data_IF_271491819815
#
_entry.id   IF_271491819815
#
_cell.length_a   1.000
_cell.length_b   1.000
_cell.length_c   1.000
_cell.angle_alpha   90.00
_cell.angle_beta   90.00
_cell.angle_gamma   90.00
#
_symmetry.space_group_name_H-M   'P 1'
#
loop_
_entity.id
_entity.type
_entity.pdbx_description
1 polymer ?
#
# COMPACT_ATOMS: atom_id res chain seq x y z
N UNK A 1 -47.00 32.25 35.79
CA UNK A 1 -47.08 31.59 34.87
C UNK A 1 -45.84 31.16 34.24
N UNK A 2 -44.86 30.60 34.47
CA UNK A 2 -43.88 30.46 34.09
C UNK A 2 -43.59 29.31 32.88
N UNK A 3 -43.29 29.52 31.76
CA UNK A 3 -42.71 28.99 30.34
C UNK A 3 -41.90 27.53 31.28
N UNK A 4 -41.88 26.62 30.04
CA UNK A 4 -41.28 25.52 30.40
C UNK A 4 -40.74 25.16 28.70
N UNK A 5 -39.67 25.92 28.34
CA UNK A 5 -39.15 25.40 27.40
C UNK A 5 -37.73 24.28 27.27
N UNK A 6 -38.21 23.21 26.91
CA UNK A 6 -36.88 22.21 26.70
C UNK A 6 -36.77 21.61 25.49
N UNK A 7 -35.75 22.03 24.99
CA UNK A 7 -35.05 21.97 23.31
C UNK A 7 -34.40 20.72 23.63
N UNK A 8 -34.72 19.61 22.58
CA UNK A 8 -34.43 18.23 22.87
C UNK A 8 -33.19 18.37 21.72
N UNK A 9 -31.86 18.78 22.44
CA UNK A 9 -30.67 18.66 21.44
C UNK A 9 -29.88 17.23 21.24
N UNK A 10 -30.64 16.92 19.99
CA UNK A 10 -30.40 15.33 19.22
C UNK A 10 -28.79 15.81 18.87
N UNK A 11 -27.84 14.84 20.08
CA UNK A 11 -26.91 15.10 19.57
C UNK A 11 -26.23 14.04 18.31
N UNK A 12 -25.92 14.41 17.19
CA UNK A 12 -25.68 13.66 16.09
C UNK A 12 -24.00 14.04 16.49
N UNK A 13 -23.88 11.73 17.10
CA UNK A 13 -22.23 11.69 16.87
C UNK A 13 -21.81 11.08 15.24
N UNK A 14 -21.80 12.10 14.92
CA UNK A 14 -20.64 11.55 13.54
C UNK A 14 -19.47 10.77 14.26
N UNK A 15 -19.51 9.77 13.97
CA UNK A 15 -18.51 8.75 14.02
C UNK A 15 -17.62 8.99 13.06
N UNK A 16 -16.37 9.93 13.00
CA UNK A 16 -15.61 9.74 12.15
C UNK A 16 -14.69 8.59 11.93
N UNK A 17 -15.06 7.78 10.63
CA UNK A 17 -14.17 6.26 10.34
C UNK A 17 -13.36 6.91 9.63
N UNK A 18 -11.93 7.54 10.95
CA UNK A 18 -10.97 7.61 9.89
C UNK A 18 -9.90 6.65 9.97
N UNK A 19 -9.58 6.75 8.44
CA UNK A 19 -8.51 5.19 8.43
C UNK A 19 -7.17 5.70 9.05
N UNK A 20 -6.97 4.73 9.99
CA UNK A 20 -5.73 4.95 10.90
C UNK A 20 -4.60 4.68 10.34
N UNK A 21 -3.69 5.29 9.98
CA UNK A 21 -1.95 4.91 9.51
C UNK A 21 -1.79 4.18 11.21
N UNK A 22 -1.16 3.37 11.69
CA UNK A 22 -0.21 2.79 12.75
C UNK A 22 1.31 2.50 12.11
N UNK A 23 2.14 3.63 12.28
CA UNK A 23 3.69 3.25 12.10
C UNK A 23 4.31 2.41 13.47
N UNK A 24 4.88 1.58 13.06
CA UNK A 24 5.27 0.73 13.08
C UNK A 24 7.11 0.81 13.66
N UNK A 25 6.82 0.74 14.96
CA UNK A 25 8.35 1.08 15.63
C UNK A 25 8.92 -0.40 14.88
N UNK A 26 10.18 -0.59 14.66
CA UNK A 26 11.57 -1.78 15.16
C UNK A 26 10.58 -2.91 14.23
N UNK A 27 9.61 -2.71 13.57
CA UNK A 27 9.07 -3.56 12.29
C UNK A 27 8.09 -4.72 13.05
N UNK A 28 7.60 -4.30 14.37
CA UNK A 28 6.90 -4.97 15.41
C UNK A 28 5.33 -4.20 15.36
N UNK A 29 4.56 -5.57 15.12
CA UNK A 29 2.84 -5.51 14.84
C UNK A 29 3.01 -5.16 16.54
N UNK A 30 2.21 -4.00 17.20
CA UNK A 30 1.88 -4.20 18.76
C UNK A 30 0.91 -5.06 19.13
N UNK A 31 1.08 -5.73 19.84
CA UNK A 31 0.17 -6.62 20.91
C UNK A 31 -1.36 -7.03 21.03
N UNK A 32 -1.84 -5.68 20.79
CA UNK A 32 -3.34 -5.32 20.81
C UNK A 32 -3.74 -5.64 19.08
N UNK A 33 -2.61 -5.78 18.06
CA UNK A 33 -3.43 -5.93 16.67
C UNK A 33 -2.71 -7.59 16.52
N UNK A 34 -1.97 -8.15 17.11
CA UNK A 34 -1.14 -9.40 16.61
C UNK A 34 -1.95 -10.51 16.54
N UNK A 35 -3.06 -10.96 16.73
CA UNK A 35 -3.81 -11.97 16.85
C UNK A 35 -4.24 -11.66 15.31
N UNK A 36 -4.90 -10.40 15.42
CA UNK A 36 -5.65 -10.04 13.46
C UNK A 36 -4.66 -10.01 12.73
N UNK A 37 -3.62 -9.55 13.11
CA UNK A 37 -2.26 -9.70 11.60
C UNK A 37 -1.61 -10.70 11.50
N UNK A 38 -1.92 -12.09 12.69
CA UNK A 38 -1.69 -13.16 12.19
C UNK A 38 -2.56 -14.23 11.37
N UNK A 39 -3.73 -13.69 11.24
CA UNK A 39 -4.75 -14.27 10.23
C UNK A 39 -4.16 -14.18 9.00
N UNK A 40 -3.70 -13.12 8.33
CA UNK A 40 -2.93 -13.15 7.03
C UNK A 40 -1.68 -13.77 6.93
N UNK A 41 -1.15 -14.65 7.98
CA UNK A 41 0.22 -16.05 7.55
C UNK A 41 -0.29 -16.80 7.01
N UNK A 42 0.72 -17.04 5.51
CA UNK A 42 0.60 -17.66 4.58
C UNK A 42 1.86 -18.00 3.59
N UNK A 43 1.06 -18.74 2.90
CA UNK A 43 1.45 -19.08 1.61
C UNK A 43 0.68 -18.50 0.18
N UNK A 44 1.03 -17.51 -0.68
CA UNK A 44 0.04 -17.44 -1.33
C UNK A 44 0.47 -17.56 -2.83
N UNK A 45 -0.47 -18.24 -3.69
CA UNK A 45 0.23 -18.33 -5.15
C UNK A 45 0.15 -17.40 -6.23
N UNK A 46 1.24 -16.63 -6.88
CA UNK A 46 0.13 -15.96 -7.94
C UNK A 46 1.50 -15.48 -8.98
N UNK A 47 1.38 -14.63 -9.24
CA UNK A 47 2.76 -14.02 -10.37
C UNK A 47 3.01 -12.62 -9.97
N UNK A 48 4.14 -11.82 -10.12
CA UNK A 48 4.97 -10.82 -10.19
C UNK A 48 5.16 -10.50 -11.26
N UNK A 49 4.78 -9.38 -12.22
CA UNK A 49 5.42 -8.50 -13.00
C UNK A 49 5.33 -9.63 -14.46
N UNK A 50 4.31 -10.70 -14.85
CA UNK A 50 4.04 -11.77 -14.90
C UNK A 50 4.90 -12.82 -15.15
N UNK A 51 5.80 -13.40 -13.91
CA UNK A 51 6.34 -14.48 -13.30
C UNK A 51 5.73 -14.78 -12.39
N UNK A 52 5.28 -15.96 -12.45
CA UNK A 52 4.87 -17.05 -11.51
C UNK A 52 5.60 -17.44 -10.49
N UNK A 53 4.83 -17.42 -9.04
CA UNK A 53 5.62 -17.78 -7.41
C UNK A 53 5.03 -17.98 -6.83
N UNK A 54 5.21 -17.78 -5.53
CA UNK A 54 4.83 -17.79 -3.92
C UNK A 54 5.31 -16.50 -3.65
N UNK A 55 4.45 -15.53 -2.40
CA UNK A 55 4.64 -14.68 -1.32
C UNK A 55 4.03 -15.31 -0.34
N UNK A 56 5.14 -15.44 0.84
CA UNK A 56 4.69 -15.85 1.76
C UNK A 56 5.34 -15.08 2.87
N UNK A 57 3.74 -14.65 4.03
CA UNK A 57 3.80 -13.87 4.27
C UNK A 57 4.03 -15.21 6.31
N UNK A 58 4.70 -14.02 7.12
CA UNK A 58 5.14 -15.27 8.36
C UNK A 58 5.29 -14.02 9.26
N UNK A 59 5.41 -14.52 10.61
CA UNK A 59 5.95 -13.32 11.99
C UNK A 59 6.86 -14.72 12.25
N UNK A 60 8.13 -13.42 12.93
CA UNK A 60 9.06 -14.47 14.03
C UNK A 60 8.33 -13.34 15.31
N UNK A 61 7.93 -13.99 15.53
CA UNK A 61 7.77 -13.12 17.53
C UNK A 61 6.15 -12.90 16.99
N UNK A 62 6.29 -11.05 16.89
CA UNK A 62 5.52 -10.47 16.74
C UNK A 62 6.30 -9.25 15.37
N UNK A 63 7.42 -9.96 15.00
CA UNK A 63 7.64 -9.40 13.44
C UNK A 63 7.51 -10.12 12.57
N UNK A 64 6.22 -8.99 11.59
CA UNK A 64 5.87 -10.04 10.09
C UNK A 64 7.52 -9.80 9.39
N UNK A 65 7.34 -11.26 8.35
CA UNK A 65 8.00 -11.31 7.52
C UNK A 65 7.52 -11.38 6.18
N UNK A 66 8.17 -11.18 5.12
CA UNK A 66 7.75 -11.05 3.43
C UNK A 66 8.94 -12.14 2.73
N UNK A 67 8.35 -13.01 2.37
CA UNK A 67 9.63 -13.62 1.78
C UNK A 67 8.76 -13.88 -0.16
N UNK A 68 9.36 -14.28 -0.96
CA UNK A 68 9.47 -14.77 -2.49
C UNK A 68 9.80 -15.99 -2.52
N UNK A 69 9.40 -17.03 -3.36
CA UNK A 69 10.06 -17.86 -4.21
C UNK A 69 9.58 -18.00 -5.28
N UNK A 70 10.23 -18.97 -6.56
CA UNK A 70 9.27 -19.03 -7.85
C UNK A 70 10.56 -20.56 -8.09
N UNK A 71 10.32 -21.26 -8.91
CA UNK A 71 11.69 -21.75 -9.62
C UNK A 71 12.69 -21.34 -9.95
N UNK A 72 13.19 -20.05 -10.06
CA UNK A 72 14.37 -19.49 -10.32
C UNK A 72 14.92 -19.29 -8.77
N UNK A 73 14.85 -19.48 -7.78
CA UNK A 73 14.97 -18.79 -6.43
C UNK A 73 14.15 -17.83 -5.87
N UNK A 74 14.82 -16.36 -4.89
CA UNK A 74 14.09 -16.04 -4.30
C UNK A 74 14.17 -14.59 -4.72
N UNK A 75 14.30 -13.85 -5.54
CA UNK A 75 14.55 -13.07 -5.88
C UNK A 75 13.29 -12.68 -7.00
N UNK A 76 12.42 -11.54 -6.05
CA UNK A 76 11.15 -10.95 -6.67
C UNK A 76 10.84 -10.43 -8.14
N UNK A 77 12.33 -9.72 -8.55
CA UNK A 77 12.74 -9.01 -9.67
C UNK A 77 13.18 -10.03 -10.71
N UNK A 78 13.55 -11.04 -10.74
CA UNK A 78 13.87 -12.59 -11.38
C UNK A 78 14.54 -11.78 -12.22
N UNK A 79 15.79 -10.92 -12.10
CA UNK A 79 16.66 -10.99 -13.07
C UNK A 79 18.45 -10.70 -12.27
N UNK A 80 18.45 -11.70 -11.22
CA UNK A 80 19.80 -11.64 -10.80
C UNK A 80 19.90 -10.48 -9.64
N UNK A 81 19.06 -9.67 -9.71
CA UNK A 81 18.65 -7.79 -8.70
C UNK A 81 19.53 -8.77 -7.14
N UNK A 82 19.38 -9.57 -7.09
CA UNK A 82 19.06 -10.36 -5.78
C UNK A 82 18.66 -9.22 -4.79
N UNK A 83 17.00 -9.13 -5.00
CA UNK A 83 16.42 -8.04 -4.11
C UNK A 83 15.48 -8.88 -2.69
N UNK A 84 15.27 -8.33 -1.89
CA UNK A 84 15.01 -8.79 -0.44
C UNK A 84 13.99 -8.00 -0.06
N UNK A 85 13.16 -8.37 0.95
CA UNK A 85 12.35 -7.45 1.82
C UNK A 85 12.85 -7.27 3.48
N UNK A 86 12.61 -6.28 3.50
CA UNK A 86 13.00 -5.99 5.13
C UNK A 86 12.22 -5.67 6.14
N UNK A 87 12.06 -4.95 6.80
CA UNK A 87 11.15 -4.56 7.80
C UNK A 87 9.70 -4.08 7.78
N UNK A 88 8.66 -4.64 8.37
CA UNK A 88 7.53 -3.62 8.18
C UNK A 88 7.48 -2.02 8.76
N UNK A 89 7.32 -1.36 7.96
CA UNK A 89 7.07 0.10 8.15
C UNK A 89 5.47 0.85 8.72
N UNK A 90 4.65 0.05 7.91
CA UNK A 90 3.57 1.31 8.10
C UNK A 90 2.60 -0.16 7.75
N UNK A 91 1.63 0.01 8.83
CA UNK A 91 0.11 -0.73 8.58
C UNK A 91 -1.04 0.15 8.49
N UNK A 92 -1.76 0.33 7.00
CA UNK A 92 -3.02 0.94 7.20
C UNK A 92 -4.00 0.28 7.27
N UNK A 93 -4.97 0.67 8.56
CA UNK A 93 -6.10 0.00 9.63
C UNK A 93 -7.17 0.99 9.18
N UNK A 94 -8.65 0.28 8.46
CA UNK A 94 -9.65 0.77 8.77
C UNK A 94 -10.78 0.30 9.65
N UNK A 95 -11.87 0.42 9.86
CA UNK A 95 -13.26 0.30 10.56
C UNK A 95 -13.10 0.92 11.85
N UNK A 96 -14.05 0.33 13.15
CA UNK A 96 -13.90 0.39 14.33
C UNK A 96 -12.92 0.56 15.15
N UNK A 97 -12.85 0.98 16.15
CA UNK A 97 -11.65 0.28 16.98
C UNK A 97 -11.96 -0.71 18.09
N UNK A 98 -12.89 -1.25 17.89
CA UNK A 98 -13.27 -3.02 18.44
C UNK A 98 -13.37 -3.91 17.24
N UNK A 99 -13.59 -3.22 16.10
CA UNK A 99 -12.96 -4.45 15.09
C UNK A 99 -12.30 -3.70 13.65
N UNK A 100 -10.70 -3.23 14.14
CA UNK A 100 -9.75 -3.24 13.00
C UNK A 100 -9.47 -4.23 12.06
N UNK A 101 -9.26 -3.68 11.01
CA UNK A 101 -9.62 -4.43 9.36
C UNK A 101 -8.27 -3.91 8.99
N UNK A 102 -7.20 -4.91 8.65
CA UNK A 102 -5.57 -4.41 7.92
C UNK A 102 -5.90 -4.53 6.62
N UNK A 103 -5.79 -3.01 6.28
CA UNK A 103 -6.31 -2.97 4.47
C UNK A 103 -5.18 -2.80 3.65
N UNK A 104 -3.88 -2.42 4.24
CA UNK A 104 -2.36 -2.71 3.61
C UNK A 104 -1.11 -2.55 4.52
N UNK A 105 -0.20 -2.82 4.13
CA UNK A 105 1.27 -2.96 4.39
C UNK A 105 2.07 -2.59 4.04
N UNK A 106 3.32 -1.55 4.16
CA UNK A 106 4.66 -1.29 3.55
C UNK A 106 5.28 -1.82 4.52
N UNK A 107 6.54 -2.65 3.38
CA UNK A 107 8.08 -3.49 3.54
C UNK A 107 8.77 -2.68 3.12
N UNK A 108 9.70 -2.64 3.67
CA UNK A 108 10.97 -2.39 3.32
C UNK A 108 11.26 -3.17 2.28
N UNK A 109 12.20 -2.50 0.95
CA UNK A 109 12.07 -3.59 -0.07
C UNK A 109 13.88 -2.89 -0.35
N UNK A 110 15.04 -3.77 -0.24
CA UNK A 110 16.32 -3.47 -1.13
C UNK A 110 15.92 -4.51 -2.62
N UNK A 111 16.20 -3.63 -3.51
CA UNK A 111 16.63 -3.70 -4.85
C UNK A 111 17.59 -4.63 -5.57
N UNK A 112 18.95 -4.29 -4.65
CA UNK A 112 20.03 -4.97 -4.75
C UNK A 112 20.75 -4.56 -6.35
N UNK A 113 20.83 -5.21 -7.17
CA UNK A 113 22.06 -4.76 -7.96
C UNK A 113 20.70 -4.26 -9.26
N UNK A 114 19.41 -4.31 -9.40
CA UNK A 114 18.86 -3.41 -9.84
C UNK A 114 18.56 -2.29 -9.64
N UNK A 115 19.36 -1.31 -8.92
CA UNK A 115 18.76 0.03 -8.73
C UNK A 115 18.91 0.81 -9.50
N UNK A 116 19.25 0.60 -10.85
CA UNK A 116 18.99 1.63 -12.16
C UNK A 116 17.98 1.29 -12.67
N UNK A 117 17.12 0.01 -12.37
CA UNK A 117 16.14 -0.14 -12.95
C UNK A 117 14.36 0.22 -12.31
N UNK A 118 14.70 -0.20 -10.77
CA UNK A 118 13.53 -0.26 -10.21
C UNK A 118 14.08 1.40 -9.50
N UNK A 119 13.69 1.92 -8.75
CA UNK A 119 13.85 3.42 -7.89
C UNK A 119 12.97 3.13 -6.46
N UNK A 120 12.30 2.18 -6.14
CA UNK A 120 11.65 1.81 -5.06
C UNK A 120 12.47 1.42 -3.99
N UNK A 121 12.24 2.00 -2.99
CA UNK A 121 12.54 1.45 -1.88
C UNK A 121 11.30 0.13 -0.95
N UNK A 122 10.45 0.81 -0.97
CA UNK A 122 9.13 0.01 -0.59
C UNK A 122 8.22 -1.06 -1.42
N UNK A 123 8.46 -1.87 -0.67
CA UNK A 123 6.99 -2.89 -1.05
C UNK A 123 5.93 -2.43 -0.28
N UNK A 124 4.50 -2.05 -1.72
CA UNK A 124 3.15 -1.98 -0.89
C UNK A 124 2.54 -3.35 -0.89
N UNK A 125 1.41 -3.73 0.36
CA UNK A 125 0.81 -5.21 0.03
C UNK A 125 -0.56 -4.85 0.41
N UNK A 126 -1.14 -5.08 -0.43
CA UNK A 126 -2.89 -4.61 0.06
C UNK A 126 -3.74 -6.07 -0.25
N UNK A 127 -4.57 -5.79 0.85
CA UNK A 127 -5.31 -7.16 1.19
C UNK A 127 -6.53 -6.80 0.59
N UNK A 128 -7.08 -7.67 -0.57
CA UNK A 128 -8.54 -7.78 -0.55
C UNK A 128 -9.05 -9.19 -0.56
N UNK A 129 -10.06 -8.91 0.74
CA UNK A 129 -10.71 -10.22 1.41
C UNK A 129 -12.08 -10.47 0.57
N UNK A 130 -12.43 -11.29 -0.19
CA UNK A 130 -13.90 -11.85 -0.58
C UNK A 130 -14.10 -13.08 -0.54
N UNK A 131 -15.37 -13.39 0.25
CA UNK A 131 -15.80 -14.80 0.78
C UNK A 131 -15.01 -16.01 0.92
N UNK A 132 -14.02 -14.88 2.35
CA UNK A 132 -13.19 -16.19 2.93
C UNK A 132 -11.36 -16.58 1.80
N UNK A 133 -11.50 -15.90 0.71
CA UNK A 133 -10.14 -15.75 -0.07
C UNK A 133 -9.50 -14.82 0.23
N UNK A 134 -8.33 -14.98 0.58
CA UNK A 134 -7.65 -12.90 0.66
C UNK A 134 -6.56 -13.21 -0.77
N UNK A 135 -6.66 -12.01 -1.24
CA UNK A 135 -5.97 -11.73 -2.27
C UNK A 135 -4.96 -10.96 -2.04
N UNK A 136 -3.62 -10.74 -2.06
CA UNK A 136 -2.56 -9.99 -2.18
C UNK A 136 -2.19 -9.29 -3.10
N UNK A 137 -2.41 -8.01 -3.37
CA UNK A 137 -2.17 -7.05 -4.61
C UNK A 137 -0.84 -6.28 -3.91
N UNK A 138 0.13 -6.64 -4.76
CA UNK A 138 2.00 -5.87 -4.19
C UNK A 138 1.84 -5.39 -5.51
N UNK A 139 2.66 -3.93 -4.84
CA UNK A 139 3.30 -3.67 -5.83
C UNK A 139 4.89 -2.39 -4.98
N UNK A 140 5.97 -2.25 -6.21
CA UNK A 140 6.68 -1.71 -6.14
C UNK A 140 6.77 -0.37 -6.72
N UNK A 141 7.41 0.34 -6.97
CA UNK A 141 7.86 1.85 -7.60
C UNK A 141 9.28 1.34 -8.54
N UNK A 142 9.20 1.44 -10.05
CA UNK A 142 10.12 0.79 -11.05
C UNK A 142 10.87 2.17 -11.37
N UNK A 143 10.08 3.40 -11.73
CA UNK A 143 10.35 4.50 -11.92
C UNK A 143 9.30 5.71 -12.04
N UNK A 144 10.21 6.66 -11.30
CA UNK A 144 8.91 8.52 -11.99
C UNK A 144 9.40 8.48 -13.10
N UNK A 145 8.26 8.58 -14.38
CA UNK A 145 8.31 9.25 -15.96
C UNK A 145 8.05 10.28 -15.64
N UNK A 146 8.88 11.49 -16.30
CA UNK A 146 8.58 12.92 -16.69
C UNK A 146 7.62 12.81 -17.90
N UNK A 147 6.30 13.28 -17.65
CA UNK A 147 5.73 14.04 -19.19
C UNK A 147 5.90 15.39 -19.31
N UNK A 148 5.47 15.62 -20.52
CA UNK A 148 5.26 17.34 -20.47
C UNK A 148 3.38 17.50 -20.84
N UNK A 149 3.01 18.37 -19.48
CA UNK A 149 1.47 18.37 -20.44
C UNK A 149 1.13 19.97 -20.69
N UNK A 150 0.62 19.96 -21.84
CA UNK A 150 0.38 21.65 -22.20
C UNK A 150 -0.81 21.58 -22.20
N UNK A 151 -1.03 23.22 -21.82
CA UNK A 151 -2.65 23.43 -21.83
C UNK A 151 -2.93 25.04 -22.55
N UNK A 152 -3.63 24.73 -23.27
CA UNK A 152 -3.82 26.47 -23.71
C UNK A 152 -5.04 26.77 -23.00
N UNK A 153 -4.39 28.42 -23.11
CA UNK A 153 -5.21 29.54 -22.47
C UNK A 153 -5.38 30.27 -23.46
N UNK A 154 -6.71 30.18 -23.17
CA UNK A 154 -7.39 31.57 -24.18
C UNK A 154 -6.97 32.63 -24.12
N UNK A 155 -6.39 33.15 -25.04
CA UNK A 155 -5.91 34.82 -25.16
C UNK A 155 -7.29 36.06 -24.85
N UNK A 156 -6.67 37.01 -24.58
CA UNK A 156 -8.09 38.23 -24.57
C UNK A 156 -8.08 38.89 -25.67
N UNK A 157 -8.34 40.07 -25.84
CA UNK A 157 -8.41 41.39 -27.05
C UNK A 157 -7.00 41.97 -27.35
N UNK A 158 -5.87 41.67 -26.25
CA UNK A 158 -4.47 42.60 -25.91
C UNK A 158 -3.64 41.71 -26.33
N UNK A 159 -4.05 39.75 -25.56
CA UNK A 159 -2.89 38.98 -25.57
C UNK A 159 -3.64 37.57 -26.43
N UNK A 160 -2.50 37.59 -27.58
CA UNK A 160 -2.70 36.04 -28.40
C UNK A 160 -3.10 34.93 -27.21
N UNK A 161 -3.65 33.87 -27.64
CA UNK A 161 -3.42 32.95 -26.79
C UNK A 161 -2.13 31.92 -26.77
N UNK A 162 -2.61 31.67 -25.21
CA UNK A 162 -0.89 31.06 -24.96
C UNK A 162 -0.49 29.28 -24.70
N UNK A 163 -0.02 28.52 -25.00
CA UNK A 163 0.33 27.25 -24.97
C UNK A 163 1.06 27.39 -23.32
N UNK A 164 0.91 27.10 -22.48
CA UNK A 164 1.40 26.63 -21.39
C UNK A 164 1.87 25.51 -20.99
N UNK A 165 3.09 24.57 -20.88
CA UNK A 165 3.55 23.37 -20.40
C UNK A 165 3.95 23.00 -19.06
N UNK A 166 4.03 22.09 -18.53
CA UNK A 166 4.32 21.96 -17.44
C UNK A 166 4.81 20.31 -17.16
N UNK A 167 6.27 20.17 -16.61
CA UNK A 167 6.58 18.71 -16.37
C UNK A 167 5.50 17.77 -14.96
N UNK A 168 5.03 17.13 -15.04
CA UNK A 168 4.32 16.33 -14.60
C UNK A 168 4.52 14.90 -14.39
N UNK A 169 4.48 14.65 -13.14
CA UNK A 169 5.54 12.99 -12.85
C UNK A 169 4.52 12.03 -12.40
N UNK A 170 4.71 11.10 -13.25
CA UNK A 170 3.87 9.77 -13.57
C UNK A 170 4.50 8.67 -12.67
N UNK A 171 4.47 7.68 -11.26
CA UNK A 171 4.87 7.14 -10.94
C UNK A 171 4.37 5.95 -11.89
N UNK A 172 5.68 5.13 -12.66
CA UNK A 172 5.13 3.70 -12.92
C UNK A 172 5.47 2.43 -11.53
N UNK A 173 5.14 1.88 -11.53
CA UNK A 173 5.26 0.44 -10.59
C UNK A 173 5.30 -1.12 -11.26
N UNK A 174 6.01 -1.58 -10.75
CA UNK A 174 5.68 -3.53 -11.08
C UNK A 174 5.21 -3.89 -9.82
N UNK A 175 4.00 -4.63 -10.76
CA UNK A 175 2.78 -5.04 -9.77
C UNK A 175 2.95 -7.13 -10.06
N UNK A 176 1.76 -7.08 -8.36
CA UNK A 176 2.07 -8.57 -8.54
C UNK A 176 0.64 -9.00 -7.74
N UNK A 177 -0.26 -10.37 -8.18
CA UNK A 177 -1.16 -10.27 -7.56
C UNK A 177 -1.17 -12.07 -7.22
N UNK A 178 -1.47 -12.30 -5.90
CA UNK A 178 -1.28 -13.52 -5.20
C UNK A 178 -2.59 -13.93 -4.16
N UNK A 179 -2.92 -15.19 -3.78
CA UNK A 179 -3.95 -15.71 -3.42
C UNK A 179 -4.21 -16.70 -2.58
N UNK A 180 -4.79 -16.90 -1.55
CA UNK A 180 -5.08 -18.35 -0.71
C UNK A 180 -6.39 -17.95 -0.35
#
# INVERSE_FOLDING_TARGET
MNVIKALVAGLTLFAAVGCKTVEIKDGRVPNAYLSKAKKYEGVYAGQFNGVSGELILGFEGNKPFLKYRNEMGTDILNNNCQSSFGNLRTVYITGKKSNPKVDAVEFDFDRGRCALMVQGRKMYVDFKEKNGEVKLQVQVLREMRQRRECRWYPGDHHHPPVEQCTWVQDPVYLYGTFTR
#
